data_IF_789578065541
#
_entry.id   IF_789578065541
#
_cell.length_a   1.000
_cell.length_b   1.000
_cell.length_c   1.000
_cell.angle_alpha   90.00
_cell.angle_beta   90.00
_cell.angle_gamma   90.00
#
_symmetry.space_group_name_H-M   'P 1'
#
loop_
_entity.id
_entity.type
_entity.pdbx_description
1 polymer ?
#
# COMPACT_ATOMS: atom_id res chain seq x y z
N UNK A 1 8.65 16.24 5.45
CA UNK A 1 8.72 14.85 4.29
C UNK A 1 10.25 14.84 3.14
N UNK A 2 10.42 14.12 3.13
CA UNK A 2 11.85 14.01 1.84
C UNK A 2 11.29 14.31 0.68
N UNK A 3 12.72 14.44 0.16
CA UNK A 3 12.96 15.51 -1.44
C UNK A 3 11.72 13.84 -2.35
N UNK A 4 11.06 14.33 -3.23
CA UNK A 4 10.42 13.83 -4.01
C UNK A 4 11.54 12.49 -5.10
N UNK A 5 12.90 13.15 -4.91
CA UNK A 5 13.92 11.70 -5.52
C UNK A 5 14.09 10.87 -4.37
N UNK A 6 14.34 11.30 -3.47
CA UNK A 6 13.81 9.96 -2.50
C UNK A 6 12.60 8.88 -1.87
N UNK A 7 11.88 9.44 -2.37
CA UNK A 7 10.34 9.05 -2.97
C UNK A 7 10.32 7.98 -3.88
N UNK A 8 10.81 8.54 -4.98
CA UNK A 8 10.45 7.91 -6.28
C UNK A 8 11.95 7.11 -6.68
N UNK A 9 11.41 5.74 -5.85
CA UNK A 9 11.96 4.46 -5.59
C UNK A 9 11.28 3.51 -6.72
N UNK A 10 11.62 4.31 -7.84
CA UNK A 10 11.29 3.59 -9.43
C UNK A 10 10.45 3.83 -10.01
N UNK A 11 8.78 3.40 -9.41
CA UNK A 11 7.55 4.24 -9.63
C UNK A 11 6.45 4.68 -8.87
N UNK A 12 6.85 4.99 -7.85
CA UNK A 12 6.37 5.65 -6.22
C UNK A 12 5.33 6.80 -6.78
N UNK A 13 6.11 7.22 -7.37
CA UNK A 13 5.34 8.97 -8.29
C UNK A 13 4.60 8.67 -9.35
N UNK A 14 4.48 7.44 -10.17
CA UNK A 14 3.34 7.58 -11.10
C UNK A 14 2.35 7.96 -11.03
N UNK A 15 1.65 8.88 -12.19
CA UNK A 15 0.84 9.51 -11.86
C UNK A 15 0.65 11.17 -11.04
N UNK A 16 1.47 11.09 -10.44
CA UNK A 16 1.19 12.87 -9.67
C UNK A 16 1.81 13.64 -10.32
N UNK A 17 1.30 14.87 -10.56
CA UNK A 17 1.06 15.59 -11.31
C UNK A 17 1.88 16.90 -9.96
N UNK A 18 2.25 18.14 -10.78
CA UNK A 18 3.10 19.02 -9.91
C UNK A 18 1.72 19.46 -8.72
N UNK A 19 0.37 19.77 -9.07
CA UNK A 19 -0.61 19.98 -8.31
C UNK A 19 -1.00 18.82 -7.04
N UNK A 20 -0.95 17.35 -7.49
CA UNK A 20 -0.70 16.59 -6.17
C UNK A 20 0.56 16.31 -5.69
N UNK A 21 1.54 16.83 -6.14
CA UNK A 21 3.15 16.53 -5.04
C UNK A 21 2.61 18.05 -4.22
N UNK A 22 2.36 18.97 -4.88
CA UNK A 22 2.11 20.31 -3.93
C UNK A 22 1.81 20.32 -2.52
N UNK A 23 0.01 19.60 -3.23
CA UNK A 23 -0.94 19.40 -2.17
C UNK A 23 -0.56 18.50 -1.20
N UNK A 24 0.11 17.45 -1.04
CA UNK A 24 0.76 16.65 -0.14
C UNK A 24 2.10 17.21 -0.04
N UNK A 25 2.56 18.38 -0.10
CA UNK A 25 3.47 18.68 0.63
C UNK A 25 3.24 19.72 1.86
N UNK A 26 2.26 20.42 1.24
CA UNK A 26 1.10 21.42 1.93
C UNK A 26 0.71 20.70 3.46
N UNK A 27 0.18 19.46 3.05
CA UNK A 27 -0.48 19.05 4.00
C UNK A 27 0.47 17.98 5.26
N UNK A 28 1.37 17.61 4.61
CA UNK A 28 2.18 16.50 5.24
C UNK A 28 2.92 16.97 6.57
N UNK A 29 2.91 16.25 7.31
CA UNK A 29 2.97 16.56 9.12
C UNK A 29 4.34 15.43 9.44
N UNK A 30 4.87 15.35 10.26
CA UNK A 30 5.79 14.61 11.03
C UNK A 30 4.69 13.23 11.45
N UNK A 31 5.16 11.90 11.29
CA UNK A 31 4.80 10.81 11.68
C UNK A 31 4.99 10.89 13.37
N UNK A 32 3.85 10.63 13.77
CA UNK A 32 4.49 10.27 15.31
C UNK A 32 5.13 8.64 15.49
N UNK A 33 6.90 8.81 16.02
CA UNK A 33 7.64 8.07 15.94
C UNK A 33 7.53 6.81 16.58
N UNK A 34 6.61 6.79 18.00
CA UNK A 34 6.31 5.59 18.75
C UNK A 34 5.15 4.45 17.78
N UNK A 35 4.93 5.14 16.76
CA UNK A 35 3.60 4.16 16.42
C UNK A 35 4.39 2.87 14.89
N UNK A 36 6.00 3.22 15.23
CA UNK A 36 6.63 2.72 13.93
C UNK A 36 7.46 1.86 15.27
N UNK A 37 7.69 2.07 16.42
CA UNK A 37 8.37 1.03 17.20
C UNK A 37 7.76 0.52 18.18
N UNK A 38 6.07 0.66 18.43
CA UNK A 38 5.27 0.20 19.28
C UNK A 38 4.87 -1.03 19.26
N UNK A 39 4.90 -2.52 19.53
CA UNK A 39 5.00 -3.78 19.51
C UNK A 39 3.17 -3.80 19.24
N UNK A 40 2.77 -4.56 17.94
CA UNK A 40 1.25 -4.70 17.49
C UNK A 40 0.96 -6.21 18.26
N UNK A 41 0.13 -6.27 19.31
CA UNK A 41 -0.82 -7.76 19.50
C UNK A 41 -1.86 -8.27 19.03
N UNK A 42 -1.59 -8.96 18.21
CA UNK A 42 -3.53 -9.56 17.81
C UNK A 42 -3.83 -10.74 18.19
N UNK A 43 -4.58 -10.33 19.18
CA UNK A 43 -4.98 -11.41 19.99
C UNK A 43 -6.17 -12.18 19.64
N UNK A 44 -6.98 -11.92 18.45
CA UNK A 44 -8.46 -12.11 18.47
C UNK A 44 -8.41 -13.16 17.14
N UNK A 45 -8.18 -14.15 17.10
CA UNK A 45 -8.51 -15.49 16.47
C UNK A 45 -9.28 -14.98 14.66
N UNK A 46 -10.56 -14.61 15.09
CA UNK A 46 -11.34 -14.26 14.14
C UNK A 46 -10.78 -13.90 13.22
N UNK A 47 -9.75 -12.79 13.50
CA UNK A 47 -9.43 -12.04 12.27
C UNK A 47 -8.90 -13.54 11.17
N UNK A 48 -8.29 -14.42 11.37
CA UNK A 48 -8.48 -15.28 10.43
C UNK A 48 -9.29 -15.78 9.21
N UNK A 49 -10.07 -15.94 9.75
CA UNK A 49 -11.27 -15.91 8.85
C UNK A 49 -11.87 -14.95 8.03
N UNK A 50 -11.82 -13.25 8.46
CA UNK A 50 -12.39 -12.69 7.47
C UNK A 50 -11.73 -12.25 5.78
N UNK A 51 -12.36 -12.04 5.22
CA UNK A 51 -12.03 -11.42 3.79
C UNK A 51 -11.06 -10.59 3.74
N UNK A 52 -9.53 -10.50 3.05
CA UNK A 52 -8.47 -9.85 2.80
C UNK A 52 -8.32 -9.23 1.74
N UNK A 53 -8.28 -8.15 1.25
CA UNK A 53 -7.67 -7.53 -0.02
C UNK A 53 -6.45 -6.62 -0.12
N UNK A 54 -5.50 -6.88 -0.69
CA UNK A 54 -4.02 -6.34 -0.87
C UNK A 54 -4.27 -5.76 -2.70
N UNK A 55 -4.47 -4.26 -2.43
CA UNK A 55 -3.99 -3.55 -3.73
C UNK A 55 -2.77 -2.99 -3.54
N UNK A 56 -2.15 -3.92 -4.45
CA UNK A 56 -0.62 -3.29 -4.93
C UNK A 56 -0.91 -2.05 -6.23
N UNK A 57 -0.47 -1.01 -6.29
CA UNK A 57 -0.43 0.05 -6.99
C UNK A 57 0.47 0.01 -7.86
N UNK A 58 1.92 -0.27 -7.30
CA UNK A 58 3.49 -0.30 -7.81
C UNK A 58 4.21 -1.25 -8.19
N UNK A 59 3.36 -2.68 -8.00
CA UNK A 59 4.42 -3.88 -8.00
C UNK A 59 2.99 -4.76 -8.98
N UNK A 60 3.04 -5.71 -9.63
CA UNK A 60 2.46 -6.78 -10.12
C UNK A 60 1.92 -7.69 -9.61
N UNK A 61 1.26 -8.70 -9.62
CA UNK A 61 0.65 -10.10 -8.57
C UNK A 61 2.17 -10.76 -9.18
N UNK A 62 2.72 -10.68 -10.22
CA UNK A 62 3.91 -11.87 -10.53
C UNK A 62 5.11 -11.29 -9.84
N UNK A 63 5.01 -10.22 -9.43
CA UNK A 63 6.11 -9.04 -8.72
C UNK A 63 6.05 -9.23 -7.26
N UNK A 64 4.89 -9.20 -6.87
CA UNK A 64 4.57 -9.66 -5.29
C UNK A 64 4.92 -11.07 -4.89
N UNK A 65 4.26 -12.19 -6.03
CA UNK A 65 4.95 -13.37 -5.60
C UNK A 65 6.29 -13.58 -5.29
N UNK A 66 6.81 -13.09 -6.43
CA UNK A 66 8.53 -12.83 -6.21
C UNK A 66 9.11 -12.24 -4.80
N UNK A 67 8.05 -11.09 -4.66
CA UNK A 67 8.77 -10.35 -3.46
C UNK A 67 8.58 -11.60 -2.02
N UNK A 68 7.22 -11.85 -1.80
CA UNK A 68 6.92 -12.97 -1.31
C UNK A 68 7.47 -14.28 -0.90
N UNK A 69 8.34 -14.73 -2.00
CA UNK A 69 9.63 -15.81 -2.30
C UNK A 69 10.77 -15.80 -1.60
N UNK A 70 10.89 -14.45 -1.96
CA UNK A 70 12.48 -13.58 -1.82
C UNK A 70 12.30 -13.30 -0.02
N UNK A 71 11.43 -12.85 0.41
CA UNK A 71 11.37 -12.15 1.77
C UNK A 71 10.14 -12.75 2.61
N UNK A 72 10.23 -14.01 2.63
CA UNK A 72 9.30 -14.85 3.62
C UNK A 72 8.64 -14.66 4.94
N UNK A 73 9.75 -14.04 5.65
CA UNK A 73 9.49 -13.47 6.98
C UNK A 73 9.05 -11.78 6.92
N UNK A 74 9.00 -11.27 5.98
CA UNK A 74 8.49 -9.87 6.04
C UNK A 74 6.89 -10.05 5.31
N UNK A 75 7.12 -10.89 4.70
CA UNK A 75 5.42 -11.17 3.61
C UNK A 75 4.95 -11.84 3.97
N UNK A 76 5.07 -12.63 5.14
CA UNK A 76 4.27 -14.32 5.72
C UNK A 76 3.08 -13.86 6.09
N UNK A 77 2.75 -12.22 6.81
CA UNK A 77 0.59 -11.91 6.61
C UNK A 77 0.26 -11.79 5.49
N UNK A 78 0.64 -11.69 4.38
CA UNK A 78 -0.14 -12.00 2.91
C UNK A 78 -0.35 -13.91 2.75
N UNK A 79 0.56 -14.40 2.89
CA UNK A 79 0.60 -15.78 2.77
C UNK A 79 -0.28 -16.48 3.93
N UNK A 80 -1.35 -15.96 4.78
CA UNK A 80 -2.10 -16.41 5.66
C UNK A 80 -3.72 -16.50 4.81
N UNK A 81 -4.37 -17.44 4.89
CA UNK A 81 -5.54 -17.67 4.73
C UNK A 81 -6.57 -16.38 4.16
N UNK A 82 -7.27 -16.20 3.07
CA UNK A 82 -8.35 -15.26 2.90
C UNK A 82 -7.68 -14.04 2.89
N UNK A 83 -6.00 -13.93 1.95
CA UNK A 83 -6.22 -12.75 1.05
C UNK A 83 -6.11 -12.83 -0.09
N UNK A 84 -6.23 -11.90 -1.42
CA UNK A 84 -6.36 -11.80 -2.37
C UNK A 84 -5.55 -10.39 -2.96
N UNK A 85 -4.93 -10.64 -4.01
CA UNK A 85 -4.06 -9.45 -4.22
C UNK A 85 -4.90 -9.30 -5.70
N UNK A 86 -5.10 -7.72 -5.93
CA UNK A 86 -5.12 -6.89 -7.04
C UNK A 86 -4.36 -6.27 -6.91
N UNK A 87 -4.21 -5.45 -8.92
CA UNK A 87 -3.57 -4.90 -9.03
C UNK A 87 -4.11 -3.32 -9.14
N UNK A 88 -3.69 -2.10 -9.29
CA UNK A 88 -4.24 -0.76 -9.70
C UNK A 88 -3.13 -0.13 -10.22
N UNK A 89 -2.72 -0.29 -11.53
CA UNK A 89 -1.38 0.47 -12.50
C UNK A 89 -1.10 1.76 -11.66
N UNK A 90 -0.67 2.29 -10.89
CA UNK A 90 -0.38 3.45 -10.74
C UNK A 90 0.63 3.91 -9.64
N UNK A 91 0.86 4.77 -8.73
CA UNK A 91 2.43 4.78 -7.64
C UNK A 91 1.68 5.05 -6.22
N UNK A 92 2.62 5.22 -5.58
CA UNK A 92 2.25 4.88 -4.04
C UNK A 92 0.97 5.40 -3.82
N UNK A 93 0.77 6.74 -4.34
CA UNK A 93 -0.82 7.37 -4.17
C UNK A 93 -1.41 7.50 -4.62
N UNK A 94 -2.60 6.12 -4.65
CA UNK A 94 -3.48 5.67 -5.66
C UNK A 94 -4.92 6.82 -5.19
N UNK A 95 -4.90 7.15 -4.48
CA UNK A 95 -5.94 8.50 -3.94
C UNK A 95 -5.97 9.67 -4.41
N UNK A 96 -4.62 9.93 -5.08
CA UNK A 96 -4.47 11.36 -5.66
C UNK A 96 -4.35 10.61 -7.55
N UNK A 97 -3.75 9.86 -7.72
CA UNK A 97 -3.23 9.50 -9.21
C UNK A 97 -4.29 8.66 -9.66
N UNK A 98 -5.64 7.83 -9.18
CA UNK A 98 -6.30 7.13 -9.65
C UNK A 98 -7.17 7.30 -8.66
N UNK A 99 -8.07 8.46 -8.42
CA UNK A 99 -9.10 8.38 -7.00
C UNK A 99 -10.49 7.26 -7.21
N UNK A 100 -10.76 7.62 -8.73
CA UNK A 100 -12.10 7.23 -9.17
C UNK A 100 -11.92 5.46 -9.19
N UNK A 101 -10.62 4.85 -9.69
CA UNK A 101 -10.69 4.06 -10.24
C UNK A 101 -10.42 2.91 -9.09
N UNK A 102 -9.96 3.79 -7.75
CA UNK A 102 -9.56 2.80 -6.11
C UNK A 102 -10.89 3.06 -5.76
N UNK A 103 -11.65 4.22 -6.10
CA UNK A 103 -12.96 4.08 -5.15
C UNK A 103 -13.92 3.23 -5.19
N UNK A 104 -13.89 2.75 -6.98
CA UNK A 104 -14.64 1.51 -7.50
C UNK A 104 -14.36 0.53 -7.36
N UNK A 105 -12.97 0.18 -7.61
CA UNK A 105 -12.69 -0.79 -6.79
C UNK A 105 -12.64 -1.47 -4.87
N UNK A 106 -12.68 -0.32 -4.30
CA UNK A 106 -12.84 -0.41 -2.68
C UNK A 106 -14.08 -0.92 -2.61
N UNK A 107 -15.48 -0.05 -3.85
CA UNK A 107 -16.84 -0.43 -3.51
C UNK A 107 -17.04 -1.61 -4.32
N UNK A 108 -16.06 -2.26 -5.19
CA UNK A 108 -16.82 -3.79 -5.22
C UNK A 108 -15.99 -5.01 -4.63
N UNK A 109 -15.39 -4.34 -3.45
CA UNK A 109 -14.76 -5.79 -2.40
C UNK A 109 -15.40 -5.80 -1.96
N UNK A 110 -16.23 -6.86 -1.42
CA UNK A 110 -16.92 -7.96 -0.68
C UNK A 110 -16.74 -8.15 0.56
#
# INVERSE_FOLDING_TARGET
MPSWEELDQGNELRGLGEAERRRMRERAVDQPFGTTTQPVRLTNPAREALPKTAIWCSLTVAEVQELIATYPEVCSELTTPGWQVVELPTGHWPMFSRPRELAELLGSLA
#
